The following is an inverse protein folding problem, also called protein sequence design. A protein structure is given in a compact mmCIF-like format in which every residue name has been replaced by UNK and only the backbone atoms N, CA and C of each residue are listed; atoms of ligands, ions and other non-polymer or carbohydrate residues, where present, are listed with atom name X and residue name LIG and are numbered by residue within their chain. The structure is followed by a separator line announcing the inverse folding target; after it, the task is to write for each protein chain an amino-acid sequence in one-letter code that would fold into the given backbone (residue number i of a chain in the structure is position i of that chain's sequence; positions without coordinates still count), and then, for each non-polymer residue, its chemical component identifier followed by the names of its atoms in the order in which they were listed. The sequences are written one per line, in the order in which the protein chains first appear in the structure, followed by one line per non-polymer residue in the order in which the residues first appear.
data_IF_711998027034
#
_entry.id   IF_711998027034
#
_cell.length_a   1.000
_cell.length_b   1.000
_cell.length_c   1.000
_cell.angle_alpha   90.00
_cell.angle_beta   90.00
_cell.angle_gamma   90.00
#
_symmetry.space_group_name_H-M   'P 1'
#
loop_
_entity.id
_entity.type
_entity.pdbx_description
1 polymer ?
#
# COMPACT_ATOMS: atom_id res chain seq x y z
N UNK A 1 -13.14 12.17 -0.96
CA UNK A 1 -12.89 10.89 -0.11
C UNK A 1 -13.08 11.12 0.87
N UNK A 2 -13.21 12.64 1.45
CA UNK A 2 -13.57 12.89 3.31
C UNK A 2 -14.65 12.53 3.64
N UNK A 3 -15.61 12.63 2.97
CA UNK A 3 -17.02 12.57 2.97
C UNK A 3 -17.45 11.25 2.91
N UNK A 4 -17.11 10.33 2.04
CA UNK A 4 -16.99 9.20 1.93
C UNK A 4 -16.39 8.36 3.24
N UNK A 5 -14.85 8.90 3.58
CA UNK A 5 -14.69 8.22 4.73
C UNK A 5 -15.50 8.61 6.16
N UNK A 6 -16.59 9.80 6.19
CA UNK A 6 -17.48 9.71 7.06
C UNK A 6 -18.24 8.88 7.30
N UNK A 7 -18.64 8.36 5.98
CA UNK A 7 -20.01 7.42 5.74
C UNK A 7 -19.64 6.06 5.92
N UNK A 8 -18.29 6.21 6.35
CA UNK A 8 -17.70 4.61 6.50
C UNK A 8 -17.25 3.52 5.32
N UNK A 9 -17.31 4.45 4.34
CA UNK A 9 -17.09 3.81 2.67
C UNK A 9 -15.78 3.20 2.59
N UNK A 10 -15.33 2.16 2.72
CA UNK A 10 -14.42 1.33 2.48
C UNK A 10 -13.19 1.85 1.16
N UNK A 11 -11.88 1.75 1.53
CA UNK A 11 -10.89 2.10 0.05
C UNK A 11 -9.70 0.37 -0.08
N UNK A 12 -9.42 0.44 -1.31
CA UNK A 12 -8.32 -0.28 -1.74
C UNK A 12 -7.96 0.94 -2.94
N UNK A 13 -6.85 1.13 -1.82
CA UNK A 13 -5.54 2.00 -2.76
C UNK A 13 -4.64 1.00 -3.18
N UNK A 14 -3.96 1.57 -4.29
CA UNK A 14 -3.01 0.19 -5.06
C UNK A 14 -2.16 1.01 -5.80
N UNK A 15 -1.03 1.09 -5.64
CA UNK A 15 0.45 1.15 -6.16
C UNK A 15 0.83 2.63 -6.75
N UNK A 16 0.68 3.41 -7.59
CA UNK A 16 0.58 4.89 -7.80
C UNK A 16 -0.19 5.73 -6.88
N UNK A 17 -1.49 5.01 -6.21
CA UNK A 17 -2.32 6.08 -5.37
C UNK A 17 -1.63 6.85 -4.35
N UNK A 18 -0.27 6.08 -4.17
CA UNK A 18 0.36 6.71 -2.74
C UNK A 18 1.27 8.13 -3.44
N UNK A 19 1.10 8.49 -4.58
CA UNK A 19 1.54 9.45 -5.33
C UNK A 19 0.69 10.51 -5.32
N UNK A 20 -0.82 10.47 -5.26
CA UNK A 20 -1.82 10.80 -5.88
C UNK A 20 -1.99 12.05 -4.86
N UNK A 21 -2.54 13.52 -5.24
CA UNK A 21 -2.73 14.20 -4.36
C UNK A 21 -2.03 15.10 -3.20
N UNK A 22 -0.77 14.97 -3.69
CA UNK A 22 0.33 15.59 -3.12
C UNK A 22 0.46 17.16 -2.61
N UNK A 23 -0.49 17.67 -3.06
CA UNK A 23 -1.12 19.18 -2.32
C UNK A 23 -1.96 19.06 -1.34
N UNK A 24 -2.51 17.59 -0.80
CA UNK A 24 -3.64 17.59 -0.36
C UNK A 24 -3.08 16.98 1.05
N UNK A 25 -2.94 17.32 2.10
CA UNK A 25 -2.53 17.00 3.71
C UNK A 25 -3.72 15.65 3.84
N UNK A 26 -4.63 15.82 4.06
CA UNK A 26 -6.08 15.24 3.68
C UNK A 26 -5.72 13.71 3.18
N UNK A 27 -5.08 13.53 1.88
CA UNK A 27 -5.04 12.20 1.44
C UNK A 27 -4.37 11.41 2.25
N UNK A 28 -3.14 12.00 2.74
CA UNK A 28 -2.03 11.11 3.21
C UNK A 28 -2.80 10.63 4.78
N UNK A 29 -3.66 10.96 5.54
CA UNK A 29 -4.24 10.83 6.57
C UNK A 29 -5.10 10.04 6.10
N UNK A 30 -6.28 9.82 5.14
CA UNK A 30 -7.16 8.69 4.45
C UNK A 30 -5.82 7.33 4.28
N UNK A 31 -4.91 7.58 2.84
CA UNK A 31 -3.77 6.27 2.70
C UNK A 31 -3.25 5.75 3.26
N UNK A 32 -2.66 6.65 5.00
CA UNK A 32 -1.87 6.04 5.73
C UNK A 32 -0.35 6.01 5.43
N UNK A 33 -0.09 7.06 4.54
CA UNK A 33 1.33 7.09 3.85
C UNK A 33 0.82 7.70 2.75
N UNK A 34 2.74 8.08 2.73
CA UNK A 34 3.00 9.67 0.94
C UNK A 34 4.33 9.29 0.49
N UNK A 35 3.75 9.43 -0.33
CA UNK A 35 5.45 9.15 -1.62
C UNK A 35 5.77 10.73 -1.31
N UNK A 36 6.86 10.93 -1.59
CA UNK A 36 7.33 12.74 -1.39
C UNK A 36 8.24 12.61 -2.56
N UNK A 37 7.81 13.43 -3.19
CA UNK A 37 7.79 13.81 -4.82
C UNK A 37 9.50 14.90 -4.40
N UNK A 38 9.87 15.02 -5.56
CA UNK A 38 11.28 15.79 -5.90
C UNK A 38 11.36 17.16 -5.73
N UNK A 39 10.09 17.68 -5.98
CA UNK A 39 9.59 18.52 -5.90
C UNK A 39 8.66 19.36 -4.75
N UNK A 40 8.49 18.46 -4.01
CA UNK A 40 8.06 18.58 -2.50
C UNK A 40 8.45 20.08 -1.73
N UNK A 41 9.73 20.04 -2.00
CA UNK A 41 10.22 21.28 -1.13
C UNK A 41 11.31 20.81 0.06
N UNK A 42 11.25 19.50 0.06
CA UNK A 42 11.95 18.90 1.19
C UNK A 42 13.50 18.12 0.78
N UNK A 43 14.22 18.34 1.71
CA UNK A 43 15.82 17.88 1.20
C UNK A 43 15.53 16.43 0.36
N UNK A 44 17.07 16.34 -0.43
CA UNK A 44 17.14 15.23 -1.29
C UNK A 44 17.02 14.13 -0.99
N UNK A 45 17.61 13.39 0.40
CA UNK A 45 17.43 12.71 1.61
C UNK A 45 16.38 12.36 1.78
N UNK A 46 15.23 13.15 1.82
CA UNK A 46 13.95 12.79 2.85
C UNK A 46 12.98 12.49 0.88
N UNK A 47 13.09 12.62 0.17
CA UNK A 47 12.67 12.80 -1.17
C UNK A 47 12.36 10.85 -1.48
N UNK A 48 11.22 10.27 -1.85
CA UNK A 48 10.61 9.13 -2.17
C UNK A 48 11.50 9.12 -3.54
N UNK A 49 12.25 7.93 -3.90
CA UNK A 49 12.36 7.10 -4.61
C UNK A 49 11.56 5.82 -5.49
N UNK A 50 12.11 5.05 -6.66
CA UNK A 50 11.77 4.15 -7.17
C UNK A 50 12.55 3.41 -7.89
N UNK A 51 12.46 2.03 -8.31
CA UNK A 51 13.01 1.38 -8.97
C UNK A 51 12.49 0.36 -10.10
N UNK A 52 12.25 -0.10 -11.03
CA UNK A 52 11.51 -0.25 -12.31
C UNK A 52 12.41 -2.05 -12.45
N UNK A 53 11.39 -3.16 -12.42
CA UNK A 53 11.41 -4.25 -13.45
C UNK A 53 12.63 -5.21 -12.19
N UNK A 54 12.10 -5.28 -10.89
CA UNK A 54 12.49 -5.82 -10.02
C UNK A 54 12.10 -7.18 -9.40
N UNK A 55 12.96 -8.03 -8.88
CA UNK A 55 12.19 -9.14 -7.98
C UNK A 55 12.06 -8.66 -6.95
N UNK A 56 11.38 -8.58 -6.32
CA UNK A 56 10.22 -8.27 -5.07
C UNK A 56 10.13 -9.67 -4.44
N UNK A 57 10.81 -9.91 -2.86
CA UNK A 57 10.09 -10.87 -2.50
C UNK A 57 9.14 -10.31 -1.19
N UNK A 58 8.15 -10.78 -0.80
CA UNK A 58 7.15 -10.44 -0.15
C UNK A 58 6.55 -11.26 0.89
N UNK A 59 6.88 -10.41 2.22
CA UNK A 59 6.17 -11.39 3.44
C UNK A 59 5.00 -10.87 3.66
N UNK A 60 4.07 -11.57 4.03
CA UNK A 60 2.49 -11.57 4.35
C UNK A 60 2.78 -11.63 6.36
N UNK A 61 1.69 -10.81 6.70
CA UNK A 61 1.35 -10.70 8.09
C UNK A 61 0.53 -12.27 8.03
N UNK A 62 0.87 -12.93 9.02
CA UNK A 62 -0.22 -14.27 9.32
C UNK A 62 -1.90 -13.80 10.17
N UNK A 63 -1.42 -12.69 10.63
CA UNK A 63 -2.85 -12.24 11.31
C UNK A 63 -3.62 -11.89 10.99
N UNK A 64 -3.67 -11.16 9.47
CA UNK A 64 -4.88 -10.83 9.40
C UNK A 64 -5.80 -10.99 8.08
N UNK A 65 -7.21 -10.89 8.22
CA UNK A 65 -8.00 -11.37 7.09
C UNK A 65 -7.50 -11.49 5.41
N UNK A 66 -6.60 -10.27 5.14
CA UNK A 66 -6.46 -10.15 3.86
C UNK A 66 -5.17 -10.82 3.22
N UNK A 67 -4.19 -11.02 4.53
CA UNK A 67 -3.23 -11.87 4.30
C UNK A 67 -2.87 -13.26 4.60
N UNK A 68 -4.40 -13.74 5.58
CA UNK A 68 -4.57 -15.24 6.07
C UNK A 68 -4.12 -16.09 4.92
N UNK A 69 -3.50 -17.17 5.25
CA UNK A 69 -2.96 -18.05 4.54
C UNK A 69 -2.16 -18.21 3.19
N UNK A 70 -1.10 -16.73 2.92
CA UNK A 70 -1.06 -16.54 1.84
C UNK A 70 0.76 -16.99 1.92
N UNK A 71 1.26 -16.56 3.19
CA UNK A 71 2.97 -16.66 3.19
C UNK A 71 3.93 -15.74 2.81
N UNK A 72 5.10 -16.58 2.21
CA UNK A 72 5.66 -15.43 1.48
C UNK A 72 5.85 -15.99 -0.23
N UNK A 73 5.34 -14.92 -0.67
CA UNK A 73 5.53 -15.24 -2.07
C UNK A 73 6.49 -13.80 -3.05
N UNK A 74 6.88 -13.67 -3.65
CA UNK A 74 7.19 -13.12 -4.63
C UNK A 74 7.00 -11.98 -6.60
N UNK A 75 6.73 -11.39 -6.45
CA UNK A 75 6.51 -10.56 -7.72
C UNK A 75 7.75 -9.52 -8.16
N UNK A 76 7.76 -10.02 -9.59
CA UNK A 76 8.63 -9.19 -10.80
C UNK A 76 7.66 -8.15 -10.83
N UNK A 77 7.75 -6.31 -10.13
CA UNK A 77 7.48 -5.50 -10.14
C UNK A 77 7.96 -3.93 -9.78
N UNK A 78 7.74 -3.31 -9.82
CA UNK A 78 8.20 -1.88 -9.38
C UNK A 78 8.28 -1.63 -8.31
N UNK A 79 9.47 -1.31 -7.25
CA UNK A 79 9.36 -0.94 -5.68
C UNK A 79 9.54 0.80 -5.36
N UNK A 80 8.98 0.69 -4.58
CA UNK A 80 9.53 2.75 -3.60
C UNK A 80 10.17 2.26 -2.64
N UNK A 81 10.95 3.53 -2.66
CA UNK A 81 11.91 3.65 -1.36
C UNK A 81 11.86 5.10 -0.56
N UNK A 82 12.04 4.89 0.17
CA UNK A 82 11.89 6.17 1.57
C UNK A 82 10.52 6.82 1.50
N UNK A 83 9.45 6.22 1.07
CA UNK A 83 8.32 7.05 1.74
C UNK A 83 7.76 6.65 2.88
N UNK A 84 7.04 8.07 3.41
CA UNK A 84 5.80 7.77 4.74
C UNK A 84 5.85 6.86 4.72
N UNK A 85 5.38 5.96 5.77
CA UNK A 85 4.21 5.03 6.50
C UNK A 85 3.64 5.66 7.38
N UNK A 86 2.96 5.73 7.78
CA UNK A 86 1.87 6.66 8.50
C UNK A 86 2.22 5.68 9.88
N UNK A 87 2.33 6.52 11.59
CA UNK A 87 2.58 5.51 12.63
C UNK A 87 1.21 4.59 13.22
N UNK A 88 0.34 4.72 12.88
CA UNK A 88 -1.00 4.32 13.38
C UNK A 88 -1.60 2.57 12.64
N UNK A 89 -0.88 2.83 11.19
CA UNK A 89 -1.38 1.69 9.92
C UNK A 89 -0.88 -0.08 10.21
N UNK A 90 -1.34 -0.91 10.03
CA UNK A 90 -1.85 -2.30 10.15
C UNK A 90 -0.86 -2.78 9.28
N UNK A 91 0.75 -3.05 9.69
CA UNK A 91 1.23 -3.38 7.97
C UNK A 91 0.73 -5.11 7.73
N UNK A 92 0.67 -4.92 6.96
CA UNK A 92 -0.33 -5.98 6.30
C UNK A 92 1.03 -7.12 4.98
N UNK A 93 1.84 -6.06 4.29
CA UNK A 93 3.06 -6.80 3.71
C UNK A 93 3.88 -6.13 3.81
N UNK A 94 5.63 -6.85 3.81
CA UNK A 94 6.97 -6.11 4.22
C UNK A 94 7.55 -6.97 3.08
N UNK A 95 8.61 -6.46 2.81
CA UNK A 95 9.95 -6.50 1.96
C UNK A 95 11.15 -6.24 2.65
N UNK A 96 12.61 -7.13 2.17
CA UNK A 96 13.69 -6.84 2.07
C UNK A 96 14.63 -6.03 0.82
N UNK A 97 13.61 -5.56 0.66
CA UNK A 97 14.72 -5.45 -1.12
C UNK A 97 15.29 -4.18 -0.77
N UNK A 98 16.72 -3.99 -0.89
CA UNK A 98 17.65 -3.09 -0.45
C UNK A 98 16.69 -1.37 -0.56
N UNK A 99 15.96 -1.57 -2.18
CA UNK A 99 15.91 0.31 -2.54
C UNK A 99 13.66 0.53 -2.44
N UNK A 100 13.66 -0.66 -1.42
CA UNK A 100 12.19 -0.33 -1.12
C UNK A 100 12.46 -0.01 0.43
N UNK A 101 11.04 1.06 0.99
CA UNK A 101 10.28 0.82 2.26
C UNK A 101 10.30 -0.37 2.34
N UNK A 102 10.33 -0.73 4.24
CA UNK A 102 10.10 -2.21 4.09
C UNK A 102 8.65 -1.89 4.34
N UNK A 103 7.67 -1.80 4.86
CA UNK A 103 6.67 -1.97 4.74
C UNK A 103 5.89 -1.67 3.10
N UNK A 104 5.18 -2.40 2.92
CA UNK A 104 4.79 -2.11 1.24
C UNK A 104 3.12 -2.77 1.07
N UNK A 105 2.82 -2.80 2.48
CA UNK A 105 0.85 -3.25 2.15
C UNK A 105 0.10 -2.68 3.57
N UNK A 106 -0.96 -2.08 4.17
CA UNK A 106 -1.12 -2.34 5.21
C UNK A 106 -2.34 -1.72 4.85
N UNK A 107 -3.47 -2.14 6.50
CA UNK A 107 -4.64 -1.35 6.48
C UNK A 107 -4.59 0.39 7.40
N UNK A 108 -5.47 0.92 7.25
CA UNK A 108 -5.53 2.16 7.81
C UNK A 108 -6.71 2.59 7.99
N UNK A 109 -6.84 3.23 8.70
CA UNK A 109 -8.76 3.91 9.34
C UNK A 109 -8.46 5.09 9.27
N UNK A 110 -9.25 5.63 8.40
CA UNK A 110 -9.83 7.49 8.68
C UNK A 110 -11.15 7.19 9.11
N UNK A 111 -11.10 8.12 9.87
CA UNK A 111 -13.13 8.52 10.34
C UNK A 111 -13.82 6.75 10.71
N UNK A 112 -14.91 6.60 9.96
CA UNK A 112 -15.38 5.44 10.18
C UNK A 112 -15.06 4.68 8.69
N UNK A 113 -14.47 4.89 7.83
CA UNK A 113 -13.85 4.15 7.11
C UNK A 113 -12.60 2.69 7.56
N UNK A 114 -12.46 1.59 7.05
CA UNK A 114 -11.56 0.70 6.34
C UNK A 114 -10.91 0.84 5.31
N UNK A 115 -9.51 0.99 5.23
CA UNK A 115 -8.87 1.40 4.12
C UNK A 115 -7.30 0.46 4.00
N UNK A 116 -7.01 -0.05 2.75
CA UNK A 116 -6.12 -1.10 2.28
C UNK A 116 -5.32 -0.49 1.43
N UNK A 117 -4.40 -0.78 1.74
CA UNK A 117 -3.14 0.18 0.68
C UNK A 117 -2.24 -0.92 0.28
N UNK A 118 -1.95 -1.07 -1.20
CA UNK A 118 -1.15 -2.32 -1.44
C UNK A 118 -0.07 -1.43 -2.79
N UNK A 119 0.73 -1.41 -2.26
CA UNK A 119 2.42 -1.22 -2.95
C UNK A 119 2.42 -1.79 -4.31
N UNK A 120 2.65 -3.03 -4.55
CA UNK A 120 2.81 -3.91 -5.46
C UNK A 120 1.42 -3.58 -6.51
N UNK A 121 2.01 -3.99 -7.71
CA UNK A 121 0.73 -3.98 -8.80
C UNK A 121 0.92 -2.93 -10.09
N UNK A 122 2.38 -2.57 -9.99
CA UNK A 122 3.08 -1.94 -11.38
C UNK A 122 2.43 -2.16 -12.68
N UNK A 123 2.47 -3.28 -13.28
CA UNK A 123 1.96 -3.71 -14.15
C UNK A 123 1.23 -5.22 -14.96
N UNK A 124 1.16 -5.57 -15.54
CA UNK A 124 0.40 -7.02 -15.78
C UNK A 124 1.46 -8.21 -15.56
N UNK A 125 2.40 -8.09 -15.31
CA UNK A 125 3.23 -9.20 -14.76
C UNK A 125 2.75 -9.45 -13.59
N UNK A 126 2.53 -8.43 -12.66
CA UNK A 126 1.78 -8.48 -11.08
C UNK A 126 0.24 -9.04 -11.04
N UNK A 127 -0.71 -8.73 -12.19
CA UNK A 127 -1.59 -9.30 -12.00
C UNK A 127 -1.68 -10.62 -12.61
N UNK A 128 -0.81 -10.92 -13.22
CA UNK A 128 -1.15 -12.66 -13.83
C UNK A 128 -0.44 -13.38 -12.76
N UNK A 129 -0.10 -13.31 -11.55
CA UNK A 129 0.67 -13.52 -10.52
C UNK A 129 -0.34 -14.11 -9.56
N UNK A 130 -0.37 -15.89 -9.12
CA UNK A 130 -1.84 -15.96 -8.21
C UNK A 130 -2.23 -16.06 -6.89
N UNK A 131 -0.83 -15.49 -5.99
CA UNK A 131 -0.94 -15.22 -5.11
C UNK A 131 -1.12 -13.56 -5.04
N UNK A 132 -0.33 -12.55 -6.08
CA UNK A 132 -1.52 -11.65 -5.93
C UNK A 132 -2.74 -10.96 -6.24
N UNK A 133 -3.26 -11.83 -7.37
CA UNK A 133 -4.36 -11.94 -7.49
C UNK A 133 -5.31 -12.65 -6.32
N UNK A 134 -5.17 -13.75 -5.11
CA UNK A 134 -5.08 -13.94 -4.26
C UNK A 134 -5.06 -12.86 -2.74
N UNK A 135 -4.39 -12.09 -3.06
CA UNK A 135 -4.27 -10.76 -1.89
C UNK A 135 -5.10 -10.05 -2.15
N UNK A 136 -5.89 -9.65 -3.37
CA UNK A 136 -6.50 -8.73 -4.35
C UNK A 136 -7.86 -8.78 -3.96
N UNK A 137 -8.23 -10.56 -3.74
CA UNK A 137 -9.76 -10.77 -3.55
C UNK A 137 -10.00 -11.01 -2.10
N UNK A 138 -8.77 -10.98 -1.71
CA UNK A 138 -9.17 -11.04 0.30
C UNK A 138 -9.06 -9.74 0.33
N UNK A 139 -8.27 -8.75 -0.20
CA UNK A 139 -8.30 -7.17 0.25
C UNK A 139 -10.38 -7.25 0.07
N UNK A 140 -10.41 -6.93 -0.93
CA UNK A 140 -11.73 -6.88 -1.99
C UNK A 140 -13.10 -7.64 -1.00
N UNK A 141 -12.76 -8.63 -0.76
CA UNK A 141 -13.71 -9.50 0.08
C UNK A 141 -13.42 -8.72 1.73
N UNK A 142 -12.25 -8.30 2.18
CA UNK A 142 -12.49 -8.13 3.73
C UNK A 142 -13.20 -6.52 3.71
N UNK A 143 -13.31 -5.40 2.32
CA UNK A 143 -13.41 -3.97 2.75
C UNK A 143 -14.87 -4.12 2.45
N UNK A 144 -15.44 -5.26 1.95
CA UNK A 144 -17.10 -5.69 1.93
C UNK A 144 -17.63 -6.42 2.36
N UNK A 145 -16.89 -6.70 3.36
CA UNK A 145 -17.84 -7.57 4.72
C UNK A 145 -18.03 -6.37 5.40
N UNK A 146 -20.08 -6.61 5.77
CA UNK A 146 -20.30 -5.54 7.11
C UNK A 146 -19.28 -5.48 8.36
N UNK A 147 -19.55 -4.57 9.20
CA UNK A 147 -18.78 -4.30 10.02
C UNK A 147 -19.81 -4.49 11.82
#
# INVERSE_FOLDING_TARGET
YMKLTREGKPFLFMHHSLVSYQNWPGFEKIVGGRYIEKDSGVPAAEQSNYEHDVWVYIQSSPNHPVTRGMGSFRLFDEVYGNYRVGEKVIPLLSTKHPKSTETIGWENRCNSSRIIYLQPGHDQRSFETAEYRKLLQQAIHYLAAPR
#
